data_IF_764110883899
#
_entry.id   IF_764110883899
#
_cell.length_a   1.000
_cell.length_b   1.000
_cell.length_c   1.000
_cell.angle_alpha   90.00
_cell.angle_beta   90.00
_cell.angle_gamma   90.00
#
_symmetry.space_group_name_H-M   'P 1'
#
loop_
_entity.id
_entity.type
_entity.pdbx_description
1 polymer ?
#
# COMPACT_ATOMS: atom_id res chain seq x y z
N UNK A 1 -9.72 9.59 35.13
CA UNK A 1 -8.39 9.50 34.79
C UNK A 1 -8.39 8.28 34.21
N UNK A 2 -8.53 8.48 32.53
CA UNK A 2 -8.49 7.92 31.36
C UNK A 2 -6.80 7.39 31.75
N UNK A 3 -6.54 6.40 31.96
CA UNK A 3 -5.14 5.02 31.83
C UNK A 3 -4.72 5.64 30.35
N UNK A 4 -3.66 6.50 30.03
CA UNK A 4 -2.76 6.78 28.86
C UNK A 4 -2.64 4.95 28.36
N UNK A 5 -2.51 4.52 27.51
CA UNK A 5 -2.21 3.35 26.91
C UNK A 5 -0.77 3.88 26.54
N UNK A 6 0.81 3.50 27.70
CA UNK A 6 1.92 3.61 27.07
C UNK A 6 2.32 2.81 25.95
N UNK A 7 2.05 2.68 25.07
CA UNK A 7 2.33 2.21 24.13
C UNK A 7 4.12 2.32 23.85
N UNK A 8 4.65 1.57 24.88
CA UNK A 8 5.88 0.88 24.89
C UNK A 8 6.85 0.48 23.73
N UNK A 9 6.22 -0.14 22.80
CA UNK A 9 6.74 -0.59 21.53
C UNK A 9 6.92 0.39 20.91
N UNK A 10 8.33 0.44 20.12
CA UNK A 10 8.01 1.44 18.80
C UNK A 10 7.31 1.20 18.32
N UNK A 11 5.98 2.74 17.56
CA UNK A 11 4.85 2.23 16.88
C UNK A 11 5.53 1.25 15.88
N UNK A 12 6.25 1.90 15.01
CA UNK A 12 6.92 0.46 13.74
C UNK A 12 6.68 -0.98 14.19
N UNK A 13 7.13 -1.45 15.22
CA UNK A 13 7.59 -2.74 15.68
C UNK A 13 5.49 -3.32 16.24
N UNK A 14 5.11 -2.44 16.38
CA UNK A 14 3.49 -2.25 17.21
C UNK A 14 2.78 -2.97 15.18
N UNK A 15 3.06 -2.13 13.96
CA UNK A 15 2.73 -2.28 13.13
C UNK A 15 2.98 -3.67 12.37
N UNK A 16 4.66 -3.85 12.42
CA UNK A 16 4.87 -4.96 11.94
C UNK A 16 4.26 -6.11 12.29
N UNK A 17 3.91 -6.01 13.94
CA UNK A 17 3.31 -7.62 14.41
C UNK A 17 1.86 -7.92 13.39
N UNK A 18 1.55 -6.75 13.02
CA UNK A 18 0.54 -7.04 11.80
C UNK A 18 0.47 -7.45 10.45
N UNK A 19 1.78 -6.55 10.50
CA UNK A 19 2.30 -7.07 8.61
C UNK A 19 3.59 -7.37 8.76
N UNK A 20 3.60 -8.82 9.08
CA UNK A 20 4.55 -9.65 9.29
C UNK A 20 4.97 -10.32 7.99
N UNK A 21 6.05 -10.94 7.91
CA UNK A 21 6.98 -11.26 6.55
C UNK A 21 6.03 -11.68 5.77
N UNK A 22 5.07 -12.92 6.33
CA UNK A 22 4.25 -13.62 5.75
C UNK A 22 3.36 -12.55 5.21
N UNK A 23 2.57 -11.97 5.73
CA UNK A 23 1.40 -11.14 5.14
C UNK A 23 1.99 -10.40 4.30
N UNK A 24 3.45 -9.85 4.21
CA UNK A 24 3.80 -9.24 2.89
C UNK A 24 4.34 -9.93 1.49
N UNK A 25 4.45 -11.06 2.36
CA UNK A 25 4.80 -12.48 0.99
C UNK A 25 3.87 -12.70 0.12
N UNK A 26 2.67 -13.28 1.11
CA UNK A 26 1.24 -13.79 0.51
C UNK A 26 0.71 -12.47 -0.56
N UNK A 27 0.75 -11.16 0.20
CA UNK A 27 0.15 -9.54 -0.57
C UNK A 27 1.14 -9.61 -1.76
N UNK A 28 2.47 -9.89 -1.91
CA UNK A 28 2.87 -9.50 -2.89
C UNK A 28 2.64 -10.80 -4.16
N UNK A 29 2.49 -12.08 -3.63
CA UNK A 29 2.40 -13.19 -4.20
C UNK A 29 0.94 -13.26 -5.25
N UNK A 30 -0.19 -12.90 -4.59
CA UNK A 30 -1.55 -12.35 -5.08
C UNK A 30 -1.66 -11.53 -5.84
N UNK A 31 -0.95 -10.22 -5.42
CA UNK A 31 -0.31 -9.00 -6.97
C UNK A 31 -0.15 -9.33 -7.70
N UNK A 32 1.16 -10.24 -7.99
CA UNK A 32 1.93 -10.86 -9.04
C UNK A 32 0.72 -11.56 -9.73
N UNK A 33 0.43 -12.18 -8.88
CA UNK A 33 -0.71 -13.57 -9.75
C UNK A 33 -1.61 -12.70 -10.75
N UNK A 34 -2.12 -11.47 -9.91
CA UNK A 34 -3.36 -10.92 -10.46
C UNK A 34 -2.91 -9.63 -11.27
N UNK A 35 -1.84 -9.14 -11.01
CA UNK A 35 -1.29 -8.53 -12.62
C UNK A 35 -0.98 -9.14 -13.75
N UNK A 36 -0.69 -10.60 -13.56
CA UNK A 36 -0.35 -11.16 -15.09
C UNK A 36 -1.63 -11.39 -15.23
N UNK A 37 -2.51 -12.08 -14.24
CA UNK A 37 -4.34 -12.23 -15.16
C UNK A 37 -4.91 -10.98 -15.60
N UNK A 38 -4.86 -9.71 -15.04
CA UNK A 38 -5.35 -8.75 -15.61
C UNK A 38 -4.94 -7.72 -16.76
N UNK A 39 -3.28 -7.90 -16.87
CA UNK A 39 -2.36 -6.98 -18.15
C UNK A 39 -1.35 -8.07 -19.22
N UNK A 40 -1.49 -9.18 -18.59
CA UNK A 40 -0.86 -10.34 -19.81
C UNK A 40 0.74 -9.90 -19.25
N UNK A 41 1.16 -9.00 -18.24
CA UNK A 41 2.54 -8.56 -17.94
C UNK A 41 2.60 -9.32 -16.56
N UNK A 42 3.92 -9.67 -15.82
CA UNK A 42 4.11 -9.65 -15.04
C UNK A 42 4.76 -8.66 -14.04
N UNK A 43 4.30 -8.08 -13.70
CA UNK A 43 4.80 -6.37 -12.70
C UNK A 43 5.27 -6.81 -11.45
N UNK A 44 6.27 -7.50 -11.77
CA UNK A 44 7.11 -8.15 -10.57
C UNK A 44 7.34 -6.85 -9.68
N UNK A 45 6.82 -7.23 -8.83
CA UNK A 45 6.54 -6.12 -7.52
C UNK A 45 7.46 -7.15 -6.18
N UNK A 46 8.26 -6.19 -5.20
CA UNK A 46 8.92 -7.04 -4.47
C UNK A 46 8.57 -6.56 -3.10
N UNK A 47 8.70 -7.31 -1.85
CA UNK A 47 8.79 -7.21 -0.38
C UNK A 47 8.41 -5.59 -0.40
N UNK A 48 9.97 -4.96 -0.44
CA UNK A 48 9.90 -3.79 -0.33
C UNK A 48 9.16 -2.87 -1.17
N UNK A 49 8.68 -2.94 -2.06
CA UNK A 49 7.80 -2.45 -2.39
C UNK A 49 6.37 -2.10 -1.96
N UNK A 50 6.28 -3.59 -1.82
CA UNK A 50 4.51 -3.37 -1.12
C UNK A 50 4.65 -2.73 0.12
N UNK A 51 5.71 -2.86 0.96
CA UNK A 51 5.59 -2.04 2.22
C UNK A 51 5.92 -0.56 2.21
N UNK A 52 6.68 0.09 1.16
CA UNK A 52 7.06 1.05 0.69
C UNK A 52 5.04 1.49 0.26
N UNK A 53 4.30 0.92 -0.48
CA UNK A 53 2.84 1.02 -0.66
C UNK A 53 2.21 1.46 0.39
N UNK A 54 2.43 0.16 1.33
CA UNK A 54 1.37 0.10 2.70
C UNK A 54 1.68 1.26 3.38
N UNK A 55 3.14 1.54 3.24
CA UNK A 55 3.87 2.98 4.56
C UNK A 55 3.28 4.22 3.67
N UNK A 56 2.93 5.01 2.59
CA UNK A 56 2.59 5.77 1.74
C UNK A 56 1.38 6.01 1.56
N UNK A 57 0.41 5.11 1.41
CA UNK A 57 -1.20 4.56 1.83
C UNK A 57 -1.41 5.24 2.92
N UNK A 58 -0.52 4.42 4.11
CA UNK A 58 -0.92 5.09 5.69
C UNK A 58 -0.65 6.74 5.44
N UNK A 59 0.56 6.97 4.95
CA UNK A 59 0.50 8.97 4.72
C UNK A 59 0.15 9.54 4.41
N UNK A 60 -0.93 8.87 2.94
CA UNK A 60 -2.31 9.40 2.34
C UNK A 60 -3.41 9.36 3.72
N UNK A 61 -3.72 8.72 3.86
CA UNK A 61 -4.64 8.68 4.56
C UNK A 61 -4.88 10.13 5.61
N UNK A 62 -3.60 10.17 6.40
CA UNK A 62 -3.47 11.10 7.48
C UNK A 62 -3.63 12.67 6.67
N UNK A 63 -2.99 12.95 5.64
CA UNK A 63 -2.68 14.08 4.48
C UNK A 63 -4.03 14.90 3.84
N UNK A 64 -5.23 14.36 4.34
CA UNK A 64 -6.49 14.80 4.15
C UNK A 64 -6.16 15.78 2.75
N UNK A 65 -6.18 15.08 1.55
CA UNK A 65 -5.72 15.68 0.41
C UNK A 65 -7.39 14.97 -0.48
N UNK A 66 -8.08 15.77 -1.49
CA UNK A 66 -9.35 15.43 -1.83
C UNK A 66 -9.06 14.55 -2.83
N UNK A 67 -7.91 13.96 -3.65
CA UNK A 67 -7.50 13.75 -4.55
C UNK A 67 -5.85 12.94 -4.25
N UNK A 68 -6.09 11.46 -4.18
CA UNK A 68 -4.49 11.00 -4.12
C UNK A 68 -3.94 11.04 -5.11
N UNK A 69 -3.70 11.96 -6.71
CA UNK A 69 -3.16 12.25 -7.51
C UNK A 69 -2.56 13.69 -7.53
N UNK A 70 -2.76 14.36 -6.64
CA UNK A 70 -2.73 15.76 -6.33
C UNK A 70 -1.40 16.13 -5.46
N UNK A 71 -1.04 14.39 -4.50
CA UNK A 71 0.02 14.59 -3.85
C UNK A 71 1.48 14.18 -4.89
N UNK A 72 1.50 14.20 -5.82
CA UNK A 72 2.40 14.21 -6.84
C UNK A 72 2.44 15.65 -7.93
N UNK A 73 1.37 16.21 -7.58
CA UNK A 73 1.72 17.55 -8.21
C UNK A 73 2.52 18.70 -7.33
N UNK A 74 3.01 19.58 -8.17
CA UNK A 74 4.32 20.51 -7.76
C UNK A 74 4.34 21.32 -6.49
N UNK A 75 2.99 21.56 -6.25
CA UNK A 75 2.37 22.28 -5.48
C UNK A 75 2.42 21.75 -3.27
N UNK A 76 1.91 20.37 -3.80
CA UNK A 76 1.65 19.47 -2.52
C UNK A 76 2.49 17.98 -2.55
N UNK A 77 3.72 18.29 -3.04
CA UNK A 77 4.87 17.22 -2.92
C UNK A 77 5.14 16.98 -1.11
N UNK A 78 4.34 15.79 -0.76
CA UNK A 78 4.61 14.85 0.26
C UNK A 78 6.13 14.26 -0.33
N UNK A 79 7.70 14.68 0.38
CA UNK A 79 8.54 14.37 -0.10
C UNK A 79 9.09 13.07 0.04
N UNK A 80 8.14 12.58 1.54
CA UNK A 80 8.31 11.28 1.60
C UNK A 80 7.44 10.14 0.68
N UNK A 81 6.80 10.63 -0.20
CA UNK A 81 6.06 9.61 -0.83
C UNK A 81 6.48 9.67 -1.78
N UNK A 82 6.64 10.82 -2.75
CA UNK A 82 7.17 11.34 -4.23
C UNK A 82 8.72 10.36 -4.21
N UNK A 83 9.51 10.51 -3.58
CA UNK A 83 10.97 10.20 -3.72
C UNK A 83 10.34 8.58 -3.69
N UNK A 84 9.63 8.17 -2.88
CA UNK A 84 9.83 6.57 -2.57
C UNK A 84 8.86 5.74 -3.76
N UNK A 85 8.00 6.14 -3.76
CA UNK A 85 7.02 5.75 -5.15
C UNK A 85 6.49 7.00 -6.18
N UNK A 86 6.76 6.32 -7.70
CA UNK A 86 5.89 7.32 -8.49
C UNK A 86 4.61 7.27 -8.71
N UNK A 87 3.45 8.41 -8.70
CA UNK A 87 2.21 7.98 -9.35
C UNK A 87 1.71 6.93 -9.90
N UNK A 88 2.19 7.17 -11.00
CA UNK A 88 1.51 5.52 -12.49
C UNK A 88 1.83 4.57 -11.46
N UNK A 89 3.18 4.47 -10.56
CA UNK A 89 3.15 2.69 -9.73
C UNK A 89 2.32 2.70 -8.61
N UNK A 90 2.30 3.81 -7.82
CA UNK A 90 1.20 3.80 -6.99
C UNK A 90 -0.22 3.75 -7.72
N UNK A 91 -0.65 4.09 -8.53
CA UNK A 91 -1.86 3.91 -9.03
C UNK A 91 -1.95 2.35 -9.70
N UNK A 92 -0.96 1.83 -10.39
CA UNK A 92 -1.07 0.50 -11.00
C UNK A 92 -1.59 -0.48 -9.74
N UNK A 93 -0.52 -0.09 -8.96
CA UNK A 93 -0.06 -0.96 -7.52
C UNK A 93 -1.49 -1.51 -6.92
N UNK A 94 -2.26 -0.01 -6.85
CA UNK A 94 -3.73 0.33 -5.93
C UNK A 94 -4.86 -0.50 -6.71
N UNK A 95 -4.57 -0.44 -8.15
CA UNK A 95 -5.50 -0.93 -9.24
C UNK A 95 -5.49 -2.60 -9.28
N UNK A 96 -4.52 -2.83 -8.79
CA UNK A 96 -4.14 -4.34 -9.05
C UNK A 96 -4.43 -5.19 -7.75
N UNK A 97 -4.05 -4.53 -6.38
CA UNK A 97 -4.49 -4.59 -4.88
C UNK A 97 -6.16 -4.54 -4.92
N UNK A 98 -7.05 -5.46 -5.57
CA UNK A 98 -8.56 -6.26 -5.29
C UNK A 98 -8.59 -7.41 -4.47
N UNK A 99 -8.88 -7.49 -3.66
CA UNK A 99 -9.10 -8.55 -2.77
C UNK A 99 -10.29 -9.62 -3.37
N UNK A 100 -11.30 -8.88 -4.08
CA UNK A 100 -12.18 -10.27 -4.53
C UNK A 100 -11.57 -10.28 -5.85
N UNK A 101 -11.84 -11.89 -5.74
CA UNK A 101 -11.85 -12.89 -7.02
C UNK A 101 -13.12 -11.83 -7.84
N UNK A 102 -12.74 -11.72 -9.21
CA UNK A 102 -14.53 -11.29 -9.49
C UNK A 102 -15.06 -12.56 -10.54
N UNK A 103 -14.71 -13.97 -10.13
CA UNK A 103 -14.53 -14.97 -11.01
C UNK A 103 -16.09 -15.80 -9.73
N UNK A 104 -16.29 -14.59 -8.93
CA UNK A 104 -17.57 -14.80 -7.98
C UNK A 104 -18.77 -14.58 -8.23
N UNK A 105 -18.89 -15.48 -9.52
CA UNK A 105 -20.09 -15.16 -10.01
C UNK A 105 -21.71 -15.27 -8.81
N UNK A 106 -22.03 -14.66 -8.92
CA UNK A 106 -23.19 -13.90 -8.39
C UNK A 106 -24.13 -12.50 -8.65
N UNK A 107 -24.59 -13.03 -9.79
CA UNK A 107 -26.27 -12.30 -9.98
C UNK A 107 -25.53 -10.68 -10.31
#
# INVERSE_FOLDING_TARGET
>A
MLCEYQITTPIIEYFMAYLDECFLEDLTNCYNIRSVIRTGQSIIASKEEMMTFIGCSALLSCSGYPRIKTVWGRSSWILNIVDNISRDRFLKTRNNLKDLNDNDGWG
#
